data_IF_869781171702
#
_entry.id   IF_869781171702
#
_cell.length_a   1.000
_cell.length_b   1.000
_cell.length_c   1.000
_cell.angle_alpha   90.00
_cell.angle_beta   90.00
_cell.angle_gamma   90.00
#
_symmetry.space_group_name_H-M   'P 1'
#
loop_
_entity.id
_entity.type
_entity.pdbx_description
1 polymer ?
#
# COMPACT_ATOMS: atom_id res chain seq x y z
N UNK A 1 -3.28 28.08 -13.53
CA UNK A 1 -4.50 26.76 -12.79
C UNK A 1 -4.62 26.31 -14.34
N UNK A 2 -4.50 25.18 -15.01
CA UNK A 2 -5.11 24.76 -15.79
C UNK A 2 -6.66 24.18 -15.91
N UNK A 3 -8.05 23.87 -15.71
CA UNK A 3 -9.27 23.78 -15.60
C UNK A 3 -8.86 21.95 -14.94
N UNK A 4 -8.11 20.92 -15.61
CA UNK A 4 -7.71 19.95 -15.46
C UNK A 4 -6.89 19.86 -13.99
N UNK A 5 -6.59 20.64 -13.54
CA UNK A 5 -6.09 21.01 -11.80
C UNK A 5 -7.52 21.11 -10.58
N UNK A 6 -8.18 22.02 -11.47
CA UNK A 6 -9.23 22.00 -10.36
C UNK A 6 -10.52 21.01 -10.30
N UNK A 7 -10.51 20.10 -10.90
CA UNK A 7 -11.39 18.63 -10.64
C UNK A 7 -10.81 17.98 -9.70
N UNK A 8 -9.50 17.41 -9.22
CA UNK A 8 -8.86 17.05 -8.43
C UNK A 8 -8.63 17.27 -6.95
N UNK A 9 -9.78 18.38 -6.57
CA UNK A 9 -9.32 19.27 -5.89
C UNK A 9 -10.57 18.98 -4.83
N UNK A 10 -11.40 17.91 -5.59
CA UNK A 10 -13.18 17.65 -5.03
C UNK A 10 -12.20 16.75 -3.76
N UNK A 11 -12.96 16.80 -2.61
CA UNK A 11 -12.70 16.14 -0.91
C UNK A 11 -11.87 17.19 -0.37
N UNK A 12 -11.10 18.31 -0.58
CA UNK A 12 -9.65 18.96 -0.21
C UNK A 12 -10.28 19.75 0.79
N UNK A 13 -9.47 20.26 2.24
CA UNK A 13 -10.12 21.30 3.19
C UNK A 13 -9.06 22.68 2.24
N UNK A 14 -9.82 23.14 2.71
CA UNK A 14 -9.46 25.08 1.96
C UNK A 14 -9.69 25.91 3.06
N UNK A 15 -8.71 27.34 3.65
CA UNK A 15 -9.46 28.06 3.62
C UNK A 15 -10.00 29.41 2.72
N UNK A 16 -11.37 29.96 2.96
CA UNK A 16 -11.49 31.33 2.02
C UNK A 16 -10.19 31.92 1.97
N UNK A 17 -10.33 32.55 0.99
CA UNK A 17 -9.34 34.06 1.31
C UNK A 17 -9.26 34.95 -0.09
N UNK A 18 -9.54 36.27 0.02
CA UNK A 18 -9.32 37.54 -0.93
C UNK A 18 -11.00 37.47 -1.38
N UNK A 19 -12.14 36.64 -0.62
CA UNK A 19 -13.33 37.11 -1.42
C UNK A 19 -13.88 38.10 -0.71
N UNK A 20 -14.25 38.52 -1.98
CA UNK A 20 -15.10 39.76 -1.78
C UNK A 20 -16.35 40.25 -1.81
N UNK A 21 -17.40 39.40 -2.07
CA UNK A 21 -18.66 39.25 -1.85
C UNK A 21 -19.23 38.95 -1.02
N UNK A 22 -17.87 38.34 0.45
CA UNK A 22 -18.49 37.82 1.57
C UNK A 22 -16.94 37.76 2.38
N UNK A 23 -16.69 39.10 2.82
CA UNK A 23 -15.46 39.21 3.71
C UNK A 23 -15.05 38.91 4.43
N UNK A 24 -16.50 38.48 5.51
CA UNK A 24 -16.47 37.99 6.64
C UNK A 24 -16.11 36.70 6.58
N UNK A 25 -16.44 35.81 5.68
CA UNK A 25 -15.27 34.33 5.05
C UNK A 25 -14.30 34.22 4.76
N UNK A 26 -13.52 35.07 5.15
CA UNK A 26 -11.94 34.82 4.62
C UNK A 26 -11.46 34.53 6.24
N UNK A 27 -11.05 33.51 5.98
CA UNK A 27 -10.05 32.38 7.15
C UNK A 27 -10.97 31.32 7.42
N UNK A 28 -12.22 31.33 6.92
CA UNK A 28 -13.17 30.62 7.57
C UNK A 28 -12.51 28.91 6.17
N UNK A 29 -12.98 27.95 7.32
CA UNK A 29 -12.66 26.47 6.77
C UNK A 29 -13.73 26.03 6.18
N UNK A 30 -13.39 25.35 5.05
CA UNK A 30 -14.12 24.42 3.80
C UNK A 30 -13.88 23.26 3.53
N UNK A 31 -14.55 22.45 3.28
CA UNK A 31 -14.62 21.25 2.44
C UNK A 31 -14.61 21.46 0.70
N UNK A 32 -14.06 21.36 -0.33
CA UNK A 32 -14.49 21.60 -1.66
C UNK A 32 -15.38 20.09 -2.25
N UNK A 33 -16.66 20.58 -2.57
CA UNK A 33 -17.57 19.10 -2.82
C UNK A 33 -17.22 18.65 -4.32
N UNK A 34 -17.09 19.89 -4.97
CA UNK A 34 -16.59 19.49 -6.84
C UNK A 34 -16.50 20.46 -7.30
N UNK A 35 -16.12 20.45 -8.56
CA UNK A 35 -15.34 21.80 -9.23
C UNK A 35 -16.76 21.46 -10.69
N UNK A 36 -17.06 23.14 -10.83
CA UNK A 36 -18.05 23.86 -11.59
C UNK A 36 -17.24 24.14 -12.63
N UNK A 37 -17.39 23.23 -13.87
CA UNK A 37 -16.75 24.27 -15.26
C UNK A 37 -16.68 25.01 -15.83
N UNK A 38 -18.75 24.61 -15.96
CA UNK A 38 -19.32 25.77 -16.65
C UNK A 38 -19.22 27.28 -16.10
N UNK A 39 -19.15 27.37 -14.66
CA UNK A 39 -18.85 28.61 -13.92
C UNK A 39 -17.50 28.60 -13.35
N UNK A 40 -16.39 27.75 -13.99
CA UNK A 40 -14.91 28.48 -13.80
C UNK A 40 -14.92 28.42 -12.26
N UNK A 41 -15.90 27.81 -11.05
CA UNK A 41 -16.11 28.15 -9.57
C UNK A 41 -16.09 26.24 -9.02
N UNK A 42 -15.49 26.63 -7.48
CA UNK A 42 -15.54 25.49 -6.73
C UNK A 42 -16.68 25.66 -6.18
N UNK A 43 -17.64 24.26 -6.03
CA UNK A 43 -18.74 24.18 -5.12
C UNK A 43 -17.82 23.56 -3.35
N UNK A 44 -18.07 24.62 -2.48
CA UNK A 44 -17.14 24.48 -1.38
C UNK A 44 -18.44 24.26 -0.09
N UNK A 45 -18.12 23.42 0.80
CA UNK A 45 -18.85 23.58 1.95
C UNK A 45 -18.21 23.98 3.39
N UNK A 46 -18.86 25.12 3.76
CA UNK A 46 -18.31 25.55 4.61
C UNK A 46 -18.13 24.70 6.44
N UNK A 47 -17.27 24.91 7.31
CA UNK A 47 -17.21 23.93 8.76
C UNK A 47 -17.93 24.63 9.87
N UNK A 48 -18.51 25.73 9.31
CA UNK A 48 -19.32 26.14 10.40
C UNK A 48 -20.65 25.76 10.57
N UNK A 49 -21.25 26.02 9.59
CA UNK A 49 -22.58 25.63 9.46
C UNK A 49 -23.08 25.14 8.13
N UNK A 50 -22.32 24.23 7.87
CA UNK A 50 -22.67 23.32 6.57
C UNK A 50 -22.99 24.19 5.34
N UNK A 51 -22.69 25.34 5.28
CA UNK A 51 -23.65 25.96 3.84
C UNK A 51 -22.69 25.99 3.09
N UNK A 52 -23.44 25.56 1.11
CA UNK A 52 -22.60 25.02 0.39
C UNK A 52 -22.67 26.78 -0.42
N UNK A 53 -21.05 27.15 -0.98
CA UNK A 53 -20.86 28.46 -1.69
C UNK A 53 -20.34 27.97 -3.05
N UNK A 54 -20.34 28.72 -4.14
CA UNK A 54 -19.26 28.67 -5.02
C UNK A 54 -18.44 29.53 -5.14
N UNK A 55 -17.40 29.83 -5.02
CA UNK A 55 -15.90 30.15 -4.83
C UNK A 55 -14.96 30.08 -6.04
N UNK A 56 -14.51 31.44 -6.61
CA UNK A 56 -13.39 30.84 -7.39
C UNK A 56 -12.57 30.16 -7.38
N UNK A 57 -11.59 29.66 -8.08
CA UNK A 57 -10.29 28.90 -7.45
C UNK A 57 -9.21 29.44 -6.40
N UNK A 58 -8.99 31.18 -7.12
CA UNK A 58 -8.77 31.98 -6.26
C UNK A 58 -8.56 32.78 -4.73
N UNK A 59 -10.22 32.21 -4.99
CA UNK A 59 -10.61 32.28 -3.13
C UNK A 59 -10.35 31.11 -2.33
N UNK A 60 -9.45 30.26 -2.66
CA UNK A 60 -9.04 28.91 -2.21
C UNK A 60 -7.92 28.77 -1.83
N UNK A 61 -7.43 28.83 -0.64
CA UNK A 61 -5.97 28.09 -0.22
C UNK A 61 -6.18 26.77 0.70
N UNK A 62 -5.77 25.52 -0.40
CA UNK A 62 -5.76 24.87 0.23
C UNK A 62 -5.20 24.02 1.22
N UNK A 63 -5.77 23.89 2.44
CA UNK A 63 -4.82 23.70 3.66
C UNK A 63 -4.25 22.43 3.19
N UNK A 64 -2.54 22.49 3.30
CA UNK A 64 -1.69 20.85 3.11
C UNK A 64 -2.30 20.43 4.34
N UNK A 65 -3.47 19.19 4.01
CA UNK A 65 -3.38 18.21 5.50
C UNK A 65 -1.94 17.74 5.60
N UNK A 66 -1.62 17.84 7.18
CA UNK A 66 -0.47 17.08 7.26
C UNK A 66 -0.01 15.44 6.78
N UNK A 67 -0.59 15.32 6.03
CA UNK A 67 -0.10 13.73 5.11
C UNK A 67 0.19 14.62 3.88
N UNK A 68 0.17 15.34 3.37
CA UNK A 68 0.16 15.57 1.83
C UNK A 68 1.94 15.87 1.40
N UNK A 69 2.88 16.18 2.09
CA UNK A 69 4.24 16.11 1.80
C UNK A 69 4.80 14.37 2.03
N UNK A 70 4.84 14.09 0.71
CA UNK A 70 5.69 13.30 0.19
C UNK A 70 7.19 13.01 0.30
N UNK A 71 7.74 14.31 0.51
CA UNK A 71 9.11 14.66 1.17
C UNK A 71 8.75 14.93 2.68
N UNK A 72 8.96 13.96 3.07
CA UNK A 72 9.95 13.58 4.77
C UNK A 72 11.13 13.17 4.81
N UNK A 73 11.52 13.24 6.37
CA UNK A 73 12.94 12.81 5.95
C UNK A 73 13.21 11.31 5.77
N UNK A 74 12.00 10.77 5.95
CA UNK A 74 11.78 8.77 5.58
C UNK A 74 11.66 8.75 4.12
N UNK A 75 11.09 9.36 3.42
CA UNK A 75 10.54 9.13 2.09
C UNK A 75 11.50 10.15 1.15
N UNK A 76 12.08 9.38 -0.17
CA UNK A 76 12.87 9.57 -1.15
C UNK A 76 11.90 9.16 -2.08
N UNK A 77 11.95 10.29 -3.52
CA UNK A 77 11.14 10.30 -4.27
C UNK A 77 11.62 11.43 -5.49
N UNK A 78 11.98 11.38 -6.67
CA UNK A 78 12.16 11.57 -7.76
C UNK A 78 10.30 12.43 -8.10
N UNK A 79 9.54 11.68 -7.23
CA UNK A 79 7.85 12.19 -8.10
C UNK A 79 7.21 12.33 -6.61
N UNK A 80 7.90 13.32 -5.75
CA UNK A 80 7.02 13.56 -4.58
C UNK A 80 5.87 14.14 -4.56
N UNK A 81 5.57 15.41 -5.49
CA UNK A 81 4.33 15.44 -6.01
C UNK A 81 3.55 15.30 -6.77
N UNK A 82 3.91 13.89 -7.34
CA UNK A 82 3.03 12.83 -8.10
C UNK A 82 1.82 12.00 -7.42
N UNK A 83 2.46 12.15 -5.94
CA UNK A 83 1.24 11.51 -5.17
C UNK A 83 0.71 12.35 -4.36
N UNK A 84 -0.33 11.45 -3.55
CA UNK A 84 -1.10 11.80 -2.78
C UNK A 84 -1.82 11.29 -1.41
N UNK A 85 -2.02 11.53 -0.22
CA UNK A 85 -2.43 10.28 0.63
C UNK A 85 -4.17 11.57 0.49
N UNK A 86 -5.27 10.73 0.43
CA UNK A 86 -6.72 11.59 0.46
C UNK A 86 -7.42 9.98 1.23
N UNK A 87 -9.00 10.63 1.27
CA UNK A 87 -9.62 9.60 1.52
C UNK A 87 -10.19 9.02 0.52
N UNK A 88 -10.44 7.99 0.70
CA UNK A 88 -10.90 7.00 -0.55
C UNK A 88 -12.21 6.05 0.11
N UNK A 89 -13.41 6.10 -0.52
CA UNK A 89 -14.61 6.19 -0.53
C UNK A 89 -14.92 4.12 0.12
N UNK A 90 -15.38 4.38 1.46
CA UNK A 90 -15.42 3.00 1.80
C UNK A 90 -14.25 2.20 2.98
N UNK A 91 -13.30 2.86 2.49
CA UNK A 91 -11.28 2.18 2.26
C UNK A 91 -10.64 2.98 3.03
N UNK A 92 -11.26 4.20 3.72
CA UNK A 92 -10.13 5.04 4.56
C UNK A 92 -9.44 5.80 3.63
N UNK A 93 -7.94 6.25 4.36
CA UNK A 93 -7.16 6.92 3.18
C UNK A 93 -6.15 6.38 2.57
N UNK A 94 -6.21 6.39 1.20
CA UNK A 94 -5.58 5.78 -0.04
C UNK A 94 -4.89 6.80 -0.34
N UNK A 95 -3.42 6.25 -1.29
CA UNK A 95 -2.48 7.14 -2.07
C UNK A 95 -2.89 6.93 -3.37
N UNK A 96 -3.55 8.45 -3.85
CA UNK A 96 -3.86 9.07 -4.83
C UNK A 96 -2.39 9.28 -5.96
N UNK A 97 -2.66 8.55 -7.37
CA UNK A 97 -1.76 9.38 -8.31
C UNK A 97 -2.37 10.73 -9.04
N UNK A 98 -1.82 11.95 -8.86
CA UNK A 98 -2.07 13.08 -9.39
C UNK A 98 -1.14 13.14 -10.84
N UNK A 99 -0.17 12.41 -11.49
CA UNK A 99 -0.07 12.48 -12.82
C UNK A 99 0.16 10.48 -12.96
N UNK A 100 0.00 10.62 -14.63
CA UNK A 100 0.75 9.24 -14.98
C UNK A 100 2.21 8.70 -15.06
N UNK A 101 1.92 6.93 -14.68
CA UNK A 101 2.97 7.05 -14.05
C UNK A 101 3.39 5.60 -14.82
N UNK A 102 4.59 5.17 -15.63
CA UNK A 102 4.45 4.04 -16.42
C UNK A 102 5.04 2.85 -15.55
N UNK A 103 4.82 1.56 -16.26
CA UNK A 103 4.70 0.33 -15.57
C UNK A 103 6.63 0.45 -15.53
N UNK A 104 7.68 -0.15 -14.02
CA UNK A 104 8.37 -0.39 -13.56
C UNK A 104 9.22 0.74 -13.02
N UNK A 105 8.53 1.81 -13.18
CA UNK A 105 8.97 3.44 -12.42
C UNK A 105 9.31 3.22 -11.11
N UNK A 106 10.28 3.48 -10.53
CA UNK A 106 10.10 4.12 -9.27
C UNK A 106 9.49 4.89 -8.66
N UNK A 107 8.54 4.86 -7.32
CA UNK A 107 7.42 5.31 -7.06
C UNK A 107 8.25 6.40 -5.77
N UNK A 108 8.64 5.69 -4.73
CA UNK A 108 9.16 5.98 -3.86
C UNK A 108 10.28 5.05 -3.03
N UNK A 109 11.41 5.35 -2.00
CA UNK A 109 12.35 4.70 -0.96
C UNK A 109 11.19 5.22 0.18
N UNK A 110 11.46 4.50 1.53
CA UNK A 110 10.87 4.36 2.43
C UNK A 110 11.72 3.81 3.69
N UNK A 111 12.03 4.84 4.37
CA UNK A 111 12.68 3.97 5.66
C UNK A 111 11.69 4.00 6.89
N UNK A 112 11.76 2.87 7.61
CA UNK A 112 10.74 2.50 9.06
C UNK A 112 10.29 3.37 9.61
N UNK A 113 9.22 3.74 10.62
CA UNK A 113 9.27 4.90 11.67
C UNK A 113 9.37 3.85 12.93
N UNK A 114 9.02 2.61 12.77
CA UNK A 114 8.91 1.24 13.67
C UNK A 114 9.66 0.36 13.04
N UNK A 115 10.26 -0.46 14.20
CA UNK A 115 10.94 -1.84 13.48
C UNK A 115 11.03 -2.84 14.80
N UNK A 116 10.03 -4.25 14.62
CA UNK A 116 10.63 -5.13 15.37
C UNK A 116 10.92 -6.35 14.76
N UNK A 117 11.94 -7.23 16.01
CA UNK A 117 12.63 -8.25 15.61
C UNK A 117 12.23 -9.37 16.40
N UNK A 118 11.75 -10.27 15.68
CA UNK A 118 11.24 -11.82 16.00
C UNK A 118 11.85 -13.00 15.80
N UNK A 119 12.42 -14.11 16.24
CA UNK A 119 12.61 -15.27 16.10
C UNK A 119 11.63 -15.75 15.36
N UNK A 120 11.81 -16.54 14.12
CA UNK A 120 10.76 -17.00 13.34
C UNK A 120 10.09 -18.02 14.22
N UNK A 121 9.75 -18.58 14.51
CA UNK A 121 9.31 -19.41 15.76
C UNK A 121 8.10 -18.64 16.42
N UNK A 122 8.27 -17.30 16.51
CA UNK A 122 7.30 -16.85 17.37
C UNK A 122 6.16 -16.01 16.38
N UNK A 123 7.15 -15.60 15.22
CA UNK A 123 6.67 -14.76 14.10
C UNK A 123 5.10 -14.84 13.86
N UNK A 124 4.45 -16.02 13.72
CA UNK A 124 3.15 -16.43 13.40
C UNK A 124 2.20 -16.44 14.79
N UNK A 125 2.81 -15.52 16.18
CA UNK A 125 1.76 -15.74 17.22
C UNK A 125 1.23 -13.99 17.07
N UNK A 126 0.39 -13.41 17.22
CA UNK A 126 -0.65 -12.55 17.33
C UNK A 126 -0.44 -11.34 18.23
N UNK A 127 0.16 -12.63 19.72
CA UNK A 127 0.90 -11.76 20.87
C UNK A 127 2.05 -11.10 20.86
N UNK A 128 2.17 -10.19 21.75
CA UNK A 128 3.33 -9.45 21.92
C UNK A 128 3.33 -9.77 23.45
N UNK A 129 4.82 -9.83 23.45
CA UNK A 129 5.11 -10.35 25.51
C UNK A 129 5.46 -8.51 25.67
N UNK A 130 5.10 -8.83 27.05
CA UNK A 130 5.37 -6.99 27.78
C UNK A 130 6.80 -6.04 27.20
N UNK A 131 8.46 -6.72 26.99
CA UNK A 131 9.42 -6.43 26.61
C UNK A 131 9.30 -5.93 24.97
N UNK A 132 8.39 -6.49 24.57
CA UNK A 132 8.22 -6.05 22.73
C UNK A 132 7.20 -4.92 22.49
N UNK A 133 6.34 -4.90 23.26
CA UNK A 133 5.65 -3.79 23.58
C UNK A 133 5.77 -2.54 24.15
N UNK A 134 7.29 -2.89 25.18
CA UNK A 134 7.84 -1.60 25.75
C UNK A 134 8.50 -0.99 24.59
N UNK A 135 9.17 -2.09 24.02
CA UNK A 135 10.33 -1.45 22.80
C UNK A 135 9.95 -0.83 21.90
N UNK A 136 8.15 -1.20 21.42
CA UNK A 136 8.00 -0.34 20.01
C UNK A 136 6.99 1.02 20.61
N UNK A 137 6.58 1.20 22.03
CA UNK A 137 6.63 1.93 22.48
C UNK A 137 7.48 3.18 22.65
N UNK A 138 8.88 2.63 23.14
CA UNK A 138 10.35 3.12 23.48
C UNK A 138 10.14 3.89 21.90
N UNK A 139 10.20 3.08 21.19
CA UNK A 139 10.53 3.59 19.47
C UNK A 139 9.25 4.79 19.21
N UNK A 140 7.78 4.47 19.23
CA UNK A 140 7.47 5.50 18.98
C UNK A 140 7.21 6.94 20.00
N UNK A 141 7.30 6.50 20.98
CA UNK A 141 7.58 7.75 22.24
C UNK A 141 8.75 8.69 21.23
N UNK A 142 9.64 8.69 21.06
CA UNK A 142 10.73 8.96 19.97
C UNK A 142 10.82 9.44 19.32
N UNK A 143 9.56 8.98 18.30
CA UNK A 143 9.38 9.94 16.95
C UNK A 143 9.01 11.49 17.36
N UNK A 144 9.14 12.10 16.35
CA UNK A 144 8.57 13.60 16.38
C UNK A 144 7.22 13.53 15.87
N UNK A 145 6.31 14.73 16.83
CA UNK A 145 4.73 14.70 16.95
C UNK A 145 3.44 14.76 15.33
N UNK A 146 4.74 14.81 14.65
CA UNK A 146 4.40 14.62 13.22
C UNK A 146 3.84 13.09 12.41
N UNK A 147 5.39 12.45 12.75
CA UNK A 147 4.81 11.26 12.34
C UNK A 147 4.38 10.54 13.70
N UNK A 148 3.96 11.10 15.03
CA UNK A 148 3.45 10.01 15.88
C UNK A 148 1.93 10.53 15.06
N UNK A 149 1.29 11.38 14.96
CA UNK A 149 0.26 11.59 14.86
C UNK A 149 -0.32 10.99 13.35
N UNK A 150 0.37 10.32 12.17
CA UNK A 150 0.96 9.77 10.73
C UNK A 150 0.53 8.38 11.91
N UNK A 151 1.28 7.71 12.67
CA UNK A 151 0.99 6.67 13.28
C UNK A 151 -0.25 6.50 13.61
N UNK A 152 -0.43 7.36 14.32
CA UNK A 152 -2.30 7.54 15.44
C UNK A 152 -3.47 7.10 14.45
N UNK A 153 -3.51 7.82 13.13
CA UNK A 153 -4.14 7.88 12.09
C UNK A 153 -3.88 6.82 11.17
N UNK A 154 -3.29 5.45 11.26
CA UNK A 154 -3.06 4.36 10.47
C UNK A 154 -4.67 3.34 10.97
N UNK A 155 -4.48 2.20 9.71
CA UNK A 155 -5.64 1.18 10.17
C UNK A 155 -5.35 0.79 11.69
N UNK A 156 -6.09 0.16 12.39
CA UNK A 156 -6.05 -0.73 13.52
C UNK A 156 -7.51 -1.51 13.60
N UNK A 157 -7.20 -3.10 13.88
CA UNK A 157 -8.48 -3.88 13.84
C UNK A 157 -9.07 -3.99 15.43
N UNK A 158 -8.44 -3.10 16.23
CA UNK A 158 -9.44 -3.22 17.49
C UNK A 158 -10.37 -2.43 17.06
N UNK A 159 -10.62 -1.48 16.39
CA UNK A 159 -12.10 -0.32 16.12
C UNK A 159 -12.87 0.07 16.96
N UNK A 160 -11.89 0.24 18.29
CA UNK A 160 -12.47 1.16 19.17
C UNK A 160 -11.51 2.70 19.61
N UNK A 161 -11.80 3.33 18.34
CA UNK A 161 -11.10 4.83 18.09
C UNK A 161 -11.75 5.53 19.22
N UNK A 162 -12.37 5.43 20.24
CA UNK A 162 -13.16 6.44 20.94
C UNK A 162 -12.14 7.42 22.39
N UNK A 163 -11.03 6.93 21.99
CA UNK A 163 -9.54 7.24 22.69
C UNK A 163 -9.00 8.49 22.10
N UNK A 164 -8.42 9.47 22.47
CA UNK A 164 -7.56 10.73 21.63
C UNK A 164 -5.81 9.89 21.54
N UNK A 165 -6.03 9.17 22.45
CA UNK A 165 -4.43 8.70 22.86
C UNK A 165 -4.29 7.09 22.79
N UNK A 166 -2.92 6.93 22.06
CA UNK A 166 -2.56 5.43 21.18
C UNK A 166 -2.04 4.74 22.86
N UNK A 167 -2.45 3.73 23.36
CA UNK A 167 -2.09 3.04 24.67
C UNK A 167 -0.77 2.31 23.85
N UNK A 168 -0.12 1.53 24.38
CA UNK A 168 1.23 0.71 24.36
C UNK A 168 0.23 -0.46 23.13
N UNK A 169 -0.71 -1.38 23.78
CA UNK A 169 -1.50 -2.31 23.00
C UNK A 169 -1.75 -1.98 22.00
N UNK A 170 -2.49 -0.96 21.84
CA UNK A 170 -3.20 -0.21 20.51
C UNK A 170 -2.23 -0.18 19.59
N UNK A 171 -0.73 0.38 20.18
CA UNK A 171 0.35 0.88 18.78
C UNK A 171 0.89 -0.85 18.43
N UNK A 172 0.98 -1.84 19.18
CA UNK A 172 0.88 -3.04 18.96
C UNK A 172 -0.10 -3.80 17.69
N UNK A 173 -1.29 -3.32 17.90
CA UNK A 173 -2.23 -3.58 16.81
C UNK A 173 -2.17 -2.82 16.01
N UNK A 174 -1.90 -1.55 15.90
CA UNK A 174 -1.58 -0.75 14.69
C UNK A 174 -0.63 -1.16 14.15
N UNK A 175 0.86 -1.37 14.45
CA UNK A 175 1.90 -2.24 13.83
C UNK A 175 1.45 -3.77 13.43
N UNK A 176 1.04 -4.17 14.13
CA UNK A 176 0.36 -5.78 13.28
C UNK A 176 -0.27 -5.67 11.93
N UNK A 177 -0.98 -4.53 11.96
CA UNK A 177 -1.76 -4.59 10.73
C UNK A 177 -1.13 -3.91 9.84
N UNK A 178 -0.16 -2.96 10.08
CA UNK A 178 0.20 -2.18 8.96
C UNK A 178 1.96 -2.48 8.85
N UNK A 179 2.65 -2.94 9.78
CA UNK A 179 3.47 -3.36 9.18
C UNK A 179 4.42 -4.53 8.33
N UNK A 180 5.17 -4.51 7.66
CA UNK A 180 5.79 -5.26 6.32
C UNK A 180 7.08 -6.19 6.64
N UNK A 181 7.10 -7.14 6.34
CA UNK A 181 8.22 -8.21 6.35
C UNK A 181 9.17 -7.97 4.97
N UNK A 182 10.35 -8.21 5.17
CA UNK A 182 11.24 -8.19 4.31
C UNK A 182 11.28 -9.37 3.59
N UNK A 183 11.72 -9.22 1.85
CA UNK A 183 11.94 -10.63 1.11
C UNK A 183 12.89 -11.61 1.76
N UNK A 184 13.41 -11.31 2.31
CA UNK A 184 14.56 -12.19 3.14
C UNK A 184 14.36 -12.24 4.35
N UNK A 185 14.32 -13.55 4.91
CA UNK A 185 14.71 -13.41 6.24
C UNK A 185 16.01 -12.93 6.87
N UNK A 186 16.57 -12.05 7.44
CA UNK A 186 17.95 -11.91 7.77
C UNK A 186 18.45 -13.35 9.06
N UNK A 187 19.36 -13.28 8.93
CA UNK A 187 20.22 -14.46 10.14
C UNK A 187 19.98 -13.62 11.60
N UNK A 188 19.99 -14.23 12.38
CA UNK A 188 20.16 -13.82 13.52
C UNK A 188 21.05 -13.00 13.61
N UNK A 189 22.77 -13.63 13.10
CA UNK A 189 23.99 -13.13 13.53
C UNK A 189 24.60 -11.72 12.79
N UNK A 190 23.55 -11.13 12.03
CA UNK A 190 23.50 -9.55 10.67
C UNK A 190 22.85 -9.00 11.86
N UNK A 191 22.00 -9.42 12.99
CA UNK A 191 21.28 -8.47 13.44
C UNK A 191 22.09 -8.38 14.74
N UNK A 192 22.45 -8.65 15.43
CA UNK A 192 23.23 -8.99 16.69
C UNK A 192 24.42 -9.66 16.68
N UNK A 193 25.52 -9.13 17.26
CA UNK A 193 27.03 -9.58 16.88
C UNK A 193 26.84 -11.26 18.13
N UNK A 194 25.65 -11.77 17.79
CA UNK A 194 25.77 -12.99 19.06
C UNK A 194 25.59 -14.39 18.14
N UNK A 195 25.70 -15.45 18.61
CA UNK A 195 26.34 -16.84 17.86
C UNK A 195 25.06 -17.85 17.91
N UNK A 196 23.73 -17.51 17.91
CA UNK A 196 22.58 -18.03 17.75
C UNK A 196 22.29 -18.60 16.30
N UNK A 197 22.46 -19.49 16.18
CA UNK A 197 21.46 -19.86 14.90
C UNK A 197 20.12 -20.14 14.72
N UNK A 198 19.72 -18.68 14.07
CA UNK A 198 17.99 -18.46 14.58
C UNK A 198 17.75 -17.84 13.09
N UNK A 199 16.60 -18.07 12.31
CA UNK A 199 15.99 -17.04 11.29
C UNK A 199 15.21 -15.84 12.04
N UNK A 200 15.23 -15.11 11.74
CA UNK A 200 14.65 -13.41 12.08
C UNK A 200 13.60 -12.86 11.56
N UNK A 201 12.20 -12.38 11.27
CA UNK A 201 11.49 -11.84 11.46
C UNK A 201 11.61 -10.31 11.49
N UNK A 202 11.71 -9.85 10.45
CA UNK A 202 11.46 -8.14 10.76
C UNK A 202 10.92 -7.46 10.54
N UNK A 203 9.76 -6.92 11.36
CA UNK A 203 8.36 -6.38 10.83
C UNK A 203 8.92 -4.97 10.61
N UNK A 204 8.18 -3.98 10.04
CA UNK A 204 8.54 -2.37 9.74
C UNK A 204 7.47 -2.31 9.05
N UNK A 205 7.16 -0.70 10.01
CA UNK A 205 6.12 0.19 9.94
C UNK A 205 6.99 0.98 8.63
N UNK A 206 6.23 1.38 8.10
CA UNK A 206 6.27 2.79 6.63
C UNK A 206 4.82 3.04 6.50
N UNK A 207 4.94 4.68 6.79
CA UNK A 207 4.25 5.05 6.98
C UNK A 207 3.10 5.80 6.22
N UNK A 208 4.17 5.98 4.61
CA UNK A 208 3.38 6.32 2.94
C UNK A 208 3.19 5.16 2.97
N UNK A 209 3.63 3.89 2.67
CA UNK A 209 3.33 2.67 2.35
C UNK A 209 2.41 1.76 3.01
N UNK A 210 2.16 1.87 3.82
CA UNK A 210 1.03 1.60 5.02
C UNK A 210 -0.38 2.39 4.38
N UNK A 211 0.07 3.16 3.74
CA UNK A 211 -1.71 3.66 2.93
C UNK A 211 -2.11 3.29 1.70
N UNK A 212 -1.03 2.21 1.08
CA UNK A 212 -1.34 1.71 -0.35
C UNK A 212 -2.51 0.37 0.23
N UNK A 213 -3.92 1.10 -0.13
CA UNK A 213 -5.19 0.06 -0.44
C UNK A 213 -4.74 -1.36 -0.91
N UNK A 214 -5.68 -2.43 -0.33
CA UNK A 214 -5.72 -3.46 -1.14
C UNK A 214 -6.36 -3.79 -2.89
N UNK A 215 -5.37 -3.90 -3.52
CA UNK A 215 -6.57 -4.82 -4.78
C UNK A 215 -5.47 -6.06 -5.73
N UNK A 216 -6.86 -7.34 -5.47
CA UNK A 216 -6.51 -8.17 -6.18
C UNK A 216 -5.44 -8.18 -7.60
N UNK A 217 -5.96 -7.23 -8.37
CA UNK A 217 -5.11 -6.84 -9.38
C UNK A 217 -4.58 -6.03 -9.01
N UNK A 218 -3.65 -5.21 -8.52
CA UNK A 218 -2.34 -4.14 -7.95
C UNK A 218 -2.41 -3.68 -9.10
N UNK A 219 -1.76 -1.90 -8.63
CA UNK A 219 -1.23 -1.06 -9.88
C UNK A 219 0.25 -0.85 -9.26
N UNK A 220 0.79 -1.71 -8.09
CA UNK A 220 1.85 -1.25 -7.58
C UNK A 220 2.61 -2.58 -7.02
N UNK A 221 4.03 -2.92 -7.00
CA UNK A 221 4.58 -3.85 -6.05
C UNK A 221 5.57 -3.09 -5.28
N UNK A 222 6.01 -4.22 -4.26
CA UNK A 222 6.96 -3.43 -3.11
C UNK A 222 8.08 -4.05 -2.74
N UNK A 223 8.92 -3.58 -2.45
CA UNK A 223 10.60 -4.33 -2.26
C UNK A 223 11.12 -4.23 -0.89
N UNK A 224 10.82 -5.05 0.32
CA UNK A 224 11.60 -4.54 1.77
C UNK A 224 13.08 -5.14 1.98
N UNK A 225 13.93 -4.52 1.61
CA UNK A 225 15.41 -4.88 1.65
C UNK A 225 15.84 -3.80 2.54
N UNK A 226 17.15 -4.61 2.98
CA UNK A 226 18.22 -3.16 4.07
C UNK A 226 17.70 -2.41 4.82
N UNK A 227 16.18 -2.46 5.34
CA UNK A 227 15.82 -2.10 6.23
C UNK A 227 14.88 -0.47 5.53
N UNK A 228 14.29 -0.87 4.56
CA UNK A 228 13.97 0.13 3.83
C UNK A 228 12.78 -0.45 2.46
N UNK A 229 11.78 0.40 2.83
CA UNK A 229 10.56 -0.14 1.65
C UNK A 229 10.95 0.45 -0.37
N UNK A 230 11.28 0.10 -1.26
CA UNK A 230 10.84 0.49 -2.56
C UNK A 230 9.62 -0.25 -3.35
N UNK A 231 9.33 1.03 -3.64
CA UNK A 231 8.07 0.99 -4.01
C UNK A 231 7.53 1.20 -5.76
N UNK A 232 7.38 0.33 -6.66
CA UNK A 232 7.45 0.25 -8.14
C UNK A 232 5.65 0.31 -8.52
N UNK A 233 5.68 1.15 -9.93
CA UNK A 233 4.84 0.88 -10.67
C UNK A 233 4.73 -1.02 -10.90
N UNK A 234 3.77 -1.41 -11.29
CA UNK A 234 3.74 -2.74 -11.54
C UNK A 234 2.99 -2.64 -12.93
N UNK A 235 1.96 -1.94 -13.04
CA UNK A 235 1.62 -1.85 -14.40
C UNK A 235 1.38 -0.16 -14.93
N UNK A 236 1.08 0.50 -15.90
CA UNK A 236 0.95 1.37 -16.45
C UNK A 236 -0.52 1.92 -15.17
N UNK A 237 -0.14 3.27 -14.46
CA UNK A 237 -1.26 3.88 -13.10
C UNK A 237 -1.82 5.33 -13.81
N UNK A 238 -3.20 5.32 -14.45
CA UNK A 238 -3.20 6.97 -14.83
C UNK A 238 -3.38 7.88 -13.51
N UNK A 239 -3.86 8.92 -14.23
CA UNK A 239 -3.84 10.16 -13.17
C UNK A 239 -5.09 9.53 -12.43
N UNK A 240 -5.26 10.13 -11.44
CA UNK A 240 -6.25 9.82 -10.83
C UNK A 240 -6.30 9.00 -9.95
N UNK A 241 -6.01 7.26 -10.60
CA UNK A 241 -5.79 5.77 -9.91
C UNK A 241 -5.70 5.94 -8.31
N UNK A 242 -5.95 5.74 -7.61
CA UNK A 242 -5.73 5.17 -6.44
C UNK A 242 -4.15 3.87 -6.58
N UNK A 243 -3.50 3.95 -6.04
CA UNK A 243 -2.07 3.12 -6.06
C UNK A 243 -2.46 1.98 -4.78
N UNK A 244 -2.38 0.75 -5.11
CA UNK A 244 -2.65 -0.41 -4.63
C UNK A 244 -2.09 -1.55 -4.56
N UNK A 245 -1.48 -1.99 -3.85
CA UNK A 245 -0.45 -3.26 -3.71
C UNK A 245 -1.56 -5.17 -2.76
N UNK A 246 -1.36 -6.10 -3.38
CA UNK A 246 -1.87 -7.02 -2.85
C UNK A 246 -1.48 -7.64 -1.58
N UNK A 247 -2.69 -7.28 -0.58
CA UNK A 247 -2.46 -8.34 0.88
C UNK A 247 -1.99 -9.36 1.40
N UNK A 248 -2.86 -10.46 0.09
CA UNK A 248 -2.70 -11.78 0.39
C UNK A 248 -1.82 -12.42 -0.96
N UNK A 249 -1.55 -13.60 -0.73
CA UNK A 249 -1.09 -14.69 -1.91
C UNK A 249 -1.80 -14.00 -3.32
N UNK A 250 -1.55 -14.70 -4.21
CA UNK A 250 -2.46 -14.52 -5.63
C UNK A 250 -3.16 -15.22 -6.04
N UNK A 251 -3.30 -16.48 -5.70
CA UNK A 251 -3.24 -17.62 -5.90
C UNK A 251 -4.87 -18.06 -4.87
N UNK A 252 -5.21 -17.21 -4.28
CA UNK A 252 -6.66 -17.84 -3.02
C UNK A 252 -7.98 -17.32 -4.53
N UNK A 253 -8.41 -18.00 -4.05
CA UNK A 253 -10.01 -17.93 -5.07
C UNK A 253 -10.89 -16.65 -4.38
N UNK A 254 -12.06 -16.17 -5.06
CA UNK A 254 -12.77 -14.77 -4.59
C UNK A 254 -13.36 -15.35 -2.94
N UNK A 255 -14.09 -16.60 -2.99
CA UNK A 255 -14.42 -16.97 -1.62
C UNK A 255 -13.45 -17.31 -0.31
N UNK A 256 -12.68 -17.49 -0.20
CA UNK A 256 -11.18 -17.13 0.01
C UNK A 256 -10.79 -15.54 0.42
N UNK A 257 -10.69 -14.97 -0.82
CA UNK A 257 -10.16 -13.65 -0.69
C UNK A 257 -11.07 -13.23 0.19
N UNK A 258 -12.56 -12.47 0.15
CA UNK A 258 -13.43 -11.99 0.92
C UNK A 258 -13.63 -12.62 2.30
N UNK A 259 -13.02 -13.92 2.47
CA UNK A 259 -13.24 -14.25 3.85
C UNK A 259 -12.14 -13.61 4.53
N UNK A 260 -11.48 -13.45 4.16
CA UNK A 260 -9.59 -13.06 4.83
C UNK A 260 -9.85 -11.57 4.67
N UNK A 261 -10.19 -11.11 3.99
CA UNK A 261 -10.59 -9.63 3.91
C UNK A 261 -11.97 -8.89 5.14
N UNK A 262 -12.48 -9.89 5.12
CA UNK A 262 -13.64 -9.29 6.15
C UNK A 262 -13.21 -9.60 7.48
N UNK A 263 -12.49 -11.10 7.65
CA UNK A 263 -12.65 -11.75 8.82
C UNK A 263 -10.70 -10.74 9.39
N UNK A 264 -9.95 -10.54 8.84
CA UNK A 264 -8.84 -9.66 9.12
C UNK A 264 -8.55 -8.58 9.12
N UNK A 265 -9.31 -7.68 8.08
CA UNK A 265 -9.40 -6.53 7.73
C UNK A 265 -10.59 -5.65 8.14
N UNK A 266 -11.27 -6.33 8.31
CA UNK A 266 -12.99 -5.77 8.13
C UNK A 266 -13.45 -5.18 7.31
N UNK A 267 -12.99 -5.79 5.81
CA UNK A 267 -13.88 -5.02 4.64
C UNK A 267 -14.20 -6.12 3.70
N UNK A 268 -15.24 -5.59 2.82
CA UNK A 268 -15.75 -6.73 1.12
C UNK A 268 -14.72 -5.96 0.26
N UNK A 269 -13.78 -7.13 -0.45
CA UNK A 269 -13.05 -6.69 -1.50
C UNK A 269 -13.91 -6.17 -2.67
N UNK A 270 -14.10 -5.10 -3.27
CA UNK A 270 -14.81 -4.56 -4.62
C UNK A 270 -13.90 -4.04 -5.73
N UNK A 271 -12.42 -4.47 -5.72
CA UNK A 271 -11.58 -4.54 -6.58
C UNK A 271 -11.83 -4.98 -8.12
N UNK A 272 -11.30 -4.22 -9.05
CA UNK A 272 -11.98 -5.14 -10.54
C UNK A 272 -11.94 -6.57 -10.72
N UNK A 273 -11.23 -7.30 -10.23
CA UNK A 273 -11.47 -8.50 -10.29
C UNK A 273 -12.92 -8.78 -9.10
N UNK A 274 -12.74 -8.70 -8.18
CA UNK A 274 -13.47 -8.92 -7.54
C UNK A 274 -15.12 -8.13 -7.82
N UNK A 275 -15.35 -7.50 -8.55
CA UNK A 275 -16.59 -7.31 -9.28
C UNK A 275 -16.97 -7.79 -10.31
N UNK A 276 -15.75 -8.66 -11.15
CA UNK A 276 -16.33 -9.24 -12.36
C UNK A 276 -17.86 -9.76 -11.98
N UNK A 277 -18.05 -10.40 -13.10
CA UNK A 277 -19.86 -11.09 -12.98
C UNK A 277 -19.37 -12.88 -13.06
N UNK A 278 -20.08 -13.65 -12.31
CA UNK A 278 -19.86 -14.92 -11.82
C UNK A 278 -19.48 -15.60 -12.88
N UNK A 279 -19.34 -15.69 -14.14
CA UNK A 279 -18.53 -16.24 -15.34
C UNK A 279 -16.84 -15.78 -15.30
N UNK A 280 -17.00 -14.51 -15.26
CA UNK A 280 -15.68 -14.40 -15.18
C UNK A 280 -14.46 -14.35 -13.90
N UNK A 281 -15.24 -14.68 -13.12
CA UNK A 281 -14.94 -14.63 -12.06
C UNK A 281 -14.52 -16.76 -11.19
N UNK A 282 -15.54 -17.20 -12.03
CA UNK A 282 -15.08 -18.06 -12.14
C UNK A 282 -14.02 -18.91 -12.77
N UNK A 283 -13.76 -18.28 -13.64
CA UNK A 283 -12.62 -18.56 -14.78
C UNK A 283 -11.23 -17.88 -14.26
N UNK A 284 -11.54 -16.67 -13.39
CA UNK A 284 -10.14 -15.90 -12.77
C UNK A 284 -9.65 -17.17 -11.70
N UNK A 285 -10.82 -17.53 -11.08
CA UNK A 285 -10.22 -18.62 -10.17
C UNK A 285 -9.63 -19.68 -10.09
N UNK A 286 -10.36 -20.11 -11.46
CA UNK A 286 -9.77 -21.43 -12.33
C UNK A 286 -8.32 -21.76 -12.54
N UNK A 287 -7.83 -20.29 -13.31
CA UNK A 287 -6.46 -19.91 -13.44
C UNK A 287 -5.64 -19.58 -12.10
N UNK A 288 -6.00 -19.09 -11.04
CA UNK A 288 -5.41 -18.83 -10.04
C UNK A 288 -5.29 -20.13 -8.78
N UNK A 289 -5.88 -21.08 -8.85
CA UNK A 289 -5.91 -22.19 -8.47
C UNK A 289 -4.74 -23.43 -9.58
N UNK A 290 -4.76 -23.05 -10.89
CA UNK A 290 -3.93 -23.57 -11.79
C UNK A 290 -2.53 -22.86 -11.06
N UNK A 291 -2.47 -21.70 -10.67
CA UNK A 291 -1.37 -21.07 -10.21
C UNK A 291 -0.53 -21.64 -9.19
N UNK A 292 -1.58 -21.55 -8.43
CA UNK A 292 -1.30 -22.40 -7.04
C UNK A 292 -0.38 -23.77 -7.05
N UNK A 293 -1.35 -24.50 -8.06
CA UNK A 293 -0.59 -26.02 -8.30
C UNK A 293 0.93 -26.23 -8.85
N UNK A 294 0.90 -24.70 -10.00
CA UNK A 294 2.08 -24.47 -10.81
C UNK A 294 3.35 -24.15 -9.51
N UNK A 295 3.15 -23.34 -8.88
CA UNK A 295 3.56 -22.52 -7.89
C UNK A 295 4.20 -23.85 -7.07
N UNK A 296 3.66 -24.89 -6.25
CA UNK A 296 3.64 -25.86 -6.21
C UNK A 296 4.63 -27.01 -6.18
N UNK A 297 4.85 -26.95 -7.67
CA UNK A 297 5.47 -27.95 -8.27
C UNK A 297 7.08 -27.21 -8.68
N UNK A 298 7.20 -26.09 -9.06
CA UNK A 298 8.02 -25.40 -9.06
C UNK A 298 9.57 -26.06 -8.21
N UNK A 299 9.40 -25.90 -7.24
CA UNK A 299 10.73 -26.40 -6.01
C UNK A 299 10.99 -28.18 -6.32
N UNK A 300 9.78 -28.71 -6.93
CA UNK A 300 10.35 -30.19 -6.91
C UNK A 300 10.80 -30.47 -8.13
N UNK A 301 10.46 -29.43 -9.25
CA UNK A 301 10.94 -29.77 -10.64
C UNK A 301 12.94 -29.37 -9.88
N UNK A 302 12.47 -28.43 -9.65
CA UNK A 302 14.15 -27.87 -9.14
C UNK A 302 15.00 -28.76 -8.52
N UNK A 303 14.65 -29.32 -7.61
CA UNK A 303 15.42 -30.26 -6.72
C UNK A 303 15.76 -31.74 -7.96
N UNK A 304 14.55 -32.29 -8.58
CA UNK A 304 14.67 -33.20 -9.47
C UNK A 304 15.70 -32.90 -10.74
N UNK A 305 16.00 -31.15 -10.69
CA UNK A 305 16.61 -30.69 -12.04
C UNK A 305 16.35 -30.75 -13.35
N UNK A 306 14.71 -30.63 -12.96
CA UNK A 306 14.28 -31.05 -14.57
C UNK A 306 14.10 -29.82 -15.15
N UNK A 307 14.55 -28.88 -16.09
CA UNK A 307 14.93 -27.43 -16.15
C UNK A 307 13.83 -27.07 -17.59
N UNK A 308 14.06 -28.11 -18.37
CA UNK A 308 12.78 -27.83 -19.34
C UNK A 308 11.27 -27.65 -18.91
N UNK A 309 10.99 -28.81 -18.11
CA UNK A 309 9.73 -29.06 -17.67
C UNK A 309 9.44 -27.42 -16.84
N UNK A 310 10.93 -27.11 -15.69
CA UNK A 310 10.07 -25.79 -15.00
C UNK A 310 10.49 -24.57 -16.02
N UNK A 311 10.97 -24.46 -16.97
CA UNK A 311 10.87 -23.57 -17.90
C UNK A 311 9.07 -23.51 -18.77
N UNK A 312 8.55 -24.64 -19.09
CA UNK A 312 7.15 -24.61 -19.21
C UNK A 312 6.14 -24.46 -18.06
N UNK A 313 6.51 -24.54 -16.90
CA UNK A 313 5.63 -24.51 -16.00
C UNK A 313 5.52 -22.33 -15.77
N UNK A 314 7.21 -22.24 -15.93
CA UNK A 314 7.48 -20.40 -16.01
C UNK A 314 6.06 -19.84 -16.86
N UNK A 315 6.23 -20.88 -18.44
CA UNK A 315 5.76 -19.97 -19.34
C UNK A 315 4.26 -20.01 -19.15
N UNK A 316 3.55 -21.43 -18.83
CA UNK A 316 2.32 -20.99 -18.13
C UNK A 316 1.83 -20.16 -17.13
N UNK A 317 2.43 -20.24 -16.34
CA UNK A 317 2.41 -18.85 -14.78
C UNK A 317 2.82 -17.93 -15.58
N UNK A 318 3.04 -17.36 -16.42
CA UNK A 318 3.57 -16.14 -16.71
C UNK A 318 2.41 -15.54 -17.88
N UNK A 319 1.62 -16.62 -18.60
CA UNK A 319 0.35 -16.59 -19.30
C UNK A 319 -0.58 -16.51 -17.98
N UNK A 320 -1.07 -17.07 -17.36
CA UNK A 320 -1.84 -16.94 -15.88
C UNK A 320 -1.60 -15.27 -15.62
N UNK A 321 -0.66 -14.65 -14.97
CA UNK A 321 -0.47 -13.75 -14.58
C UNK A 321 -0.92 -12.57 -15.38
N UNK A 322 -0.26 -12.81 -16.80
CA UNK A 322 -1.06 -11.49 -18.03
C UNK A 322 -2.12 -11.57 -18.18
N UNK A 323 -2.93 -12.29 -17.90
CA UNK A 323 -4.66 -12.71 -18.16
C UNK A 323 -4.85 -12.04 -17.01
N UNK A 324 -4.68 -12.46 -15.58
CA UNK A 324 -5.27 -12.13 -14.51
C UNK A 324 -4.51 -10.46 -14.28
N UNK A 325 -4.21 -9.82 -15.19
CA UNK A 325 -3.61 -8.23 -14.93
C UNK A 325 -2.73 -8.00 -13.52
N UNK A 326 -1.86 -8.80 -13.01
CA UNK A 326 -0.91 -9.28 -12.09
C UNK A 326 0.14 -9.02 -12.43
N UNK A 327 1.29 -8.15 -12.39
CA UNK A 327 2.03 -7.67 -12.45
C UNK A 327 3.42 -8.21 -11.80
N UNK A 328 2.43 -8.19 -10.49
CA UNK A 328 3.56 -8.58 -8.96
C UNK A 328 4.01 -9.94 -9.24
N UNK A 329 3.70 -11.00 -9.51
CA UNK A 329 3.82 -12.63 -9.31
C UNK A 329 4.41 -12.90 -10.91
N UNK A 330 4.37 -11.90 -11.73
CA UNK A 330 4.87 -12.04 -13.21
C UNK A 330 6.64 -11.94 -13.21
N UNK A 331 7.06 -10.74 -12.24
CA UNK A 331 8.17 -10.83 -11.67
C UNK A 331 9.30 -11.71 -10.99
N UNK A 332 8.68 -12.41 -10.00
CA UNK A 332 8.90 -13.53 -9.54
C UNK A 332 8.80 -14.94 -10.54
N UNK A 333 8.05 -15.21 -11.32
CA UNK A 333 7.68 -15.78 -12.94
C UNK A 333 9.17 -15.54 -13.72
N UNK A 334 9.67 -14.45 -13.86
CA UNK A 334 10.43 -14.01 -14.64
C UNK A 334 11.68 -14.07 -14.02
N UNK A 335 12.50 -14.21 -12.73
CA UNK A 335 13.64 -14.42 -12.41
C UNK A 335 13.70 -15.88 -12.04
N UNK A 336 12.55 -16.69 -12.06
CA UNK A 336 12.55 -17.83 -12.45
C UNK A 336 12.95 -18.66 -13.54
N UNK A 337 12.75 -18.35 -14.38
CA UNK A 337 13.00 -18.07 -15.84
C UNK A 337 14.55 -17.83 -15.71
N UNK A 338 14.97 -16.57 -15.37
CA UNK A 338 16.42 -16.33 -16.03
C UNK A 338 17.22 -17.13 -15.12
N UNK A 339 17.33 -17.46 -13.90
CA UNK A 339 17.83 -18.31 -13.07
C UNK A 339 17.95 -19.82 -13.74
N UNK A 340 16.95 -20.41 -14.26
CA UNK A 340 16.21 -21.96 -15.26
C UNK A 340 17.34 -21.66 -16.57
N UNK A 341 17.33 -21.09 -16.88
CA UNK A 341 17.83 -20.81 -18.72
C UNK A 341 19.18 -20.60 -18.15
N UNK A 342 20.32 -20.29 -17.07
CA UNK A 342 21.65 -20.09 -16.46
C UNK A 342 21.96 -21.48 -15.94
N UNK A 343 20.74 -22.27 -15.81
CA UNK A 343 21.20 -23.71 -15.13
C UNK A 343 21.06 -24.50 -16.40
N UNK A 344 20.65 -24.36 -17.30
CA UNK A 344 20.12 -25.22 -18.38
C UNK A 344 21.37 -25.10 -19.45
N UNK A 345 22.17 -23.55 -19.39
CA UNK A 345 23.31 -23.06 -20.31
C UNK A 345 24.68 -24.40 -19.69
N UNK A 346 24.30 -23.74 -18.34
CA UNK A 346 25.92 -24.80 -17.55
C UNK A 346 25.69 -25.62 -17.48
N UNK A 347 24.54 -26.93 -17.70
CA UNK A 347 24.45 -28.21 -17.94
C UNK A 347 24.73 -28.71 -19.22
N UNK A 348 24.59 -27.80 -20.58
CA UNK A 348 24.75 -28.01 -21.78
C UNK A 348 26.73 -28.17 -21.80
N UNK A 349 27.36 -27.55 -21.09
CA UNK A 349 28.62 -27.46 -21.23
C UNK A 349 29.06 -28.68 -20.59
#
# INVERSE_FOLDING_TARGET
MTQLCAASQAGLQAKIAGLQSRPELNGARAKVLKYLPDKNRFQIRLASDEACLSVKATNLQFEDTADGELQTTRVTSERANAFRVMEVDGRGKGVIALEAVQKGELLWVETPVLSHCRPVQFATSHSFHPEEISMLWGQFSALAESDKSRVRSLANKSNNSRFAELSPHQLVQTFATNAFQPEETTRMADVAGGSTRGSVSSDMLFLLTARLNHSCSPNCTRRVQAGKVTVFAARNVEKGEELTFSYIGFWHDHGFRQQVFQRDYGFVCKCPVCSLGPAELAESDARRRQYDWLDDELPKLRKAKQWKELLQVCAKMRAICKEEGDDTPLMLVEGNERRTREKLEKNRK
#
